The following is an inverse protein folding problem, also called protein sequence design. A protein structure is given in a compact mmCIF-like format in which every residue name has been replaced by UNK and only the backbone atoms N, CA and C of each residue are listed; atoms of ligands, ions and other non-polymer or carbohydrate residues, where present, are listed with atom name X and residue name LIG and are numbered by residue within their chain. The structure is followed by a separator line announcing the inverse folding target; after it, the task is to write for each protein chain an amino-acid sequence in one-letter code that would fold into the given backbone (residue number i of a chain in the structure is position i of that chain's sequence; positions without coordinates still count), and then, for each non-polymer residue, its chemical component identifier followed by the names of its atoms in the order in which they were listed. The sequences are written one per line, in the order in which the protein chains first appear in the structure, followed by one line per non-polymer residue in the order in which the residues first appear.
data_IF_093943126202
#
_entry.id   IF_093943126202
#
_cell.length_a   1.000
_cell.length_b   1.000
_cell.length_c   1.000
_cell.angle_alpha   90.00
_cell.angle_beta   90.00
_cell.angle_gamma   90.00
#
_symmetry.space_group_name_H-M   'P 1'
#
loop_
_entity.id
_entity.type
_entity.pdbx_description
1 polymer ?
#
# COMPACT_ATOMS: atom_id res chain seq x y z
N UNK A 1 82.82 28.25 15.66
CA UNK A 1 82.20 28.21 14.71
C UNK A 1 81.33 27.16 14.24
N UNK A 2 80.60 27.07 14.37
CA UNK A 2 79.71 26.07 14.28
C UNK A 2 79.04 25.72 12.85
N UNK A 3 79.05 24.13 13.19
CA UNK A 3 78.01 23.34 12.06
C UNK A 3 77.08 21.83 13.01
N UNK A 4 76.37 21.90 12.60
CA UNK A 4 75.08 22.01 11.64
C UNK A 4 74.00 20.87 12.25
N UNK A 5 72.43 21.96 11.96
CA UNK A 5 71.40 20.95 12.31
C UNK A 5 71.00 20.00 11.44
N UNK A 6 70.67 18.80 12.02
CA UNK A 6 69.49 18.03 10.82
C UNK A 6 68.86 17.37 11.83
N UNK A 7 67.87 17.47 12.07
CA UNK A 7 66.35 16.72 13.04
C UNK A 7 65.97 15.61 11.77
N UNK A 8 65.86 14.63 12.65
CA UNK A 8 65.75 13.52 11.73
C UNK A 8 63.95 13.15 12.39
N UNK A 9 63.23 13.77 12.19
CA UNK A 9 61.88 13.91 11.96
C UNK A 9 61.57 11.97 11.72
N UNK A 10 61.52 11.21 12.75
CA UNK A 10 60.58 9.73 12.40
C UNK A 10 59.37 9.63 12.10
N UNK A 11 58.34 9.91 11.73
CA UNK A 11 57.24 10.20 11.04
C UNK A 11 55.86 9.05 11.72
N UNK A 12 54.94 9.28 13.07
CA UNK A 12 54.33 8.17 13.51
C UNK A 12 53.81 7.92 12.43
N UNK A 13 53.35 6.77 12.27
CA UNK A 13 52.59 5.89 11.01
C UNK A 13 50.99 5.46 12.20
N UNK A 14 50.47 5.99 12.02
CA UNK A 14 49.10 6.05 12.51
C UNK A 14 48.61 4.99 11.53
N UNK A 15 48.47 3.60 11.57
CA UNK A 15 47.50 2.40 10.56
C UNK A 15 46.03 3.22 10.86
N UNK A 16 45.49 3.54 10.38
CA UNK A 16 44.21 3.79 10.54
C UNK A 16 43.26 3.06 9.77
N UNK A 17 42.89 2.08 10.61
CA UNK A 17 42.09 0.91 10.04
C UNK A 17 40.52 1.58 9.74
N UNK A 18 40.26 1.57 8.24
CA UNK A 18 38.86 1.44 7.71
C UNK A 18 37.80 0.99 8.07
N UNK A 19 37.14 1.26 9.67
CA UNK A 19 36.05 0.50 9.74
C UNK A 19 34.75 0.91 8.78
N UNK A 20 34.19 -0.04 7.69
CA UNK A 20 33.35 0.08 7.31
C UNK A 20 31.90 0.08 8.33
N UNK A 21 30.84 0.61 8.70
CA UNK A 21 29.80 0.70 9.22
C UNK A 21 29.05 0.27 8.25
N UNK A 22 28.33 -0.94 8.19
CA UNK A 22 26.94 -1.06 7.20
C UNK A 22 26.48 -0.91 8.48
N UNK A 23 25.40 0.05 8.30
CA UNK A 23 24.13 0.72 8.81
C UNK A 23 23.27 0.13 8.01
N UNK A 24 23.26 -0.76 8.65
CA UNK A 24 21.50 -1.49 8.33
C UNK A 24 20.28 -0.58 8.40
N UNK A 25 19.73 0.29 7.65
CA UNK A 25 19.02 1.05 7.70
C UNK A 25 17.44 -0.05 7.65
N UNK A 26 17.25 0.17 8.85
CA UNK A 26 15.65 -0.82 9.11
C UNK A 26 14.33 -0.25 8.81
N UNK A 27 14.22 -0.97 7.21
CA UNK A 27 12.82 -0.54 6.56
C UNK A 27 11.91 -1.01 7.36
N UNK A 28 11.18 0.38 7.83
CA UNK A 28 10.05 0.84 8.51
C UNK A 28 8.66 0.60 7.64
N UNK A 29 7.71 -0.53 7.90
CA UNK A 29 6.72 -1.07 7.47
C UNK A 29 5.82 -0.70 8.27
N UNK A 30 4.72 0.69 7.74
CA UNK A 30 3.36 0.48 8.91
C UNK A 30 2.58 -0.37 8.02
N UNK A 31 0.94 -0.30 9.18
CA UNK A 31 0.18 -1.08 8.42
C UNK A 31 -0.83 -0.36 8.08
N UNK A 32 -1.75 -0.76 7.51
CA UNK A 32 -2.54 -0.23 6.60
C UNK A 32 -4.10 -0.68 7.12
N UNK A 33 -4.72 0.44 7.76
CA UNK A 33 -5.89 -0.38 8.44
C UNK A 33 -7.15 0.42 7.84
N UNK A 34 -7.84 -0.31 7.42
CA UNK A 34 -9.61 -0.41 6.74
C UNK A 34 -10.62 -0.25 6.99
N UNK A 35 -11.33 0.45 7.91
CA UNK A 35 -12.75 0.34 8.10
C UNK A 35 -13.66 0.57 6.58
N UNK A 36 -14.24 -0.49 6.71
CA UNK A 36 -15.47 -0.61 5.68
C UNK A 36 -16.60 -0.02 6.22
N UNK A 37 -17.68 1.25 5.57
CA UNK A 37 -18.30 1.51 5.41
C UNK A 37 -19.56 1.22 4.47
N UNK A 38 -21.06 1.21 5.04
CA UNK A 38 -22.06 0.54 3.60
C UNK A 38 -21.97 -0.43 3.58
N UNK A 39 -21.36 -1.51 4.09
CA UNK A 39 -22.11 -2.78 4.46
C UNK A 39 -23.48 -3.53 4.40
N UNK A 40 -24.26 -3.99 3.56
CA UNK A 40 -25.68 -4.11 3.33
C UNK A 40 -26.01 -5.40 2.91
N UNK A 41 -24.99 -6.22 2.61
CA UNK A 41 -25.64 -7.58 1.76
C UNK A 41 -25.05 -8.93 3.06
N UNK A 42 -25.08 -10.05 3.04
CA UNK A 42 -24.27 -11.04 3.89
C UNK A 42 -23.37 -11.55 2.39
N UNK A 43 -22.56 -11.59 3.89
CA UNK A 43 -21.36 -12.22 2.51
C UNK A 43 -20.18 -11.45 3.00
N UNK A 44 -18.49 -12.19 2.74
CA UNK A 44 -17.29 -11.95 3.43
C UNK A 44 -16.93 -10.24 2.49
N UNK A 45 -16.29 -9.34 3.31
CA UNK A 45 -15.82 -8.13 2.81
C UNK A 45 -14.13 -8.73 2.30
N UNK A 46 -13.81 -8.44 0.94
CA UNK A 46 -12.52 -8.65 0.63
C UNK A 46 -11.84 -7.21 0.48
N UNK A 47 -10.32 -7.12 0.85
CA UNK A 47 -10.00 -5.14 0.62
C UNK A 47 -8.68 -5.95 -0.32
N UNK A 48 -8.22 -5.50 -1.58
CA UNK A 48 -7.35 -6.09 -2.08
C UNK A 48 -5.92 -4.61 -2.68
N UNK A 49 -5.08 -4.88 -2.22
CA UNK A 49 -3.82 -3.62 -2.07
C UNK A 49 -3.61 -3.79 -3.51
N UNK A 50 -3.24 -2.60 -4.48
CA UNK A 50 -2.74 -2.66 -5.39
C UNK A 50 -1.81 -1.77 -5.44
N UNK A 51 -0.89 -1.13 -6.24
CA UNK A 51 0.28 -0.48 -6.52
C UNK A 51 -0.80 0.86 -6.87
N UNK A 52 -0.64 2.33 -6.62
CA UNK A 52 -0.96 3.33 -7.09
C UNK A 52 -0.74 4.02 -9.01
N UNK A 53 0.53 3.49 -9.10
CA UNK A 53 0.62 3.16 -10.43
C UNK A 53 0.17 3.06 -11.74
N UNK A 54 -0.82 2.03 -11.54
CA UNK A 54 -1.63 1.09 -12.22
C UNK A 54 -2.68 2.16 -12.96
N UNK A 55 -2.87 1.71 -14.57
CA UNK A 55 -3.99 2.31 -14.79
C UNK A 55 -5.62 1.46 -15.23
N UNK A 56 -5.11 -0.03 -14.47
CA UNK A 56 -6.02 -0.37 -14.84
C UNK A 56 -5.93 -1.43 -13.38
N UNK A 57 -7.05 -2.52 -12.75
CA UNK A 57 -6.95 -2.91 -11.81
C UNK A 57 -6.30 -4.25 -12.30
N UNK A 58 -5.28 -4.63 -11.46
CA UNK A 58 -4.95 -5.90 -11.60
C UNK A 58 -5.80 -7.27 -11.49
N UNK A 59 -5.50 -8.75 -11.73
CA UNK A 59 -6.39 -9.73 -11.94
C UNK A 59 -5.55 -10.07 -10.26
N UNK A 60 -4.41 -10.05 -10.36
CA UNK A 60 -3.70 -10.41 -8.88
C UNK A 60 -3.20 -9.30 -8.29
N UNK A 61 -4.18 -8.85 -7.11
CA UNK A 61 -3.47 -7.62 -6.46
C UNK A 61 -2.19 -8.10 -5.45
N UNK A 62 -1.48 -6.80 -4.96
CA UNK A 62 0.13 -7.49 -4.52
C UNK A 62 -0.27 -8.17 -2.88
N UNK A 63 -1.40 -7.87 -2.07
CA UNK A 63 -2.29 -8.62 -0.76
C UNK A 63 -3.70 -8.25 -0.82
N UNK A 64 -4.19 -9.33 -0.71
CA UNK A 64 -5.77 -9.46 -0.43
C UNK A 64 -5.92 -9.89 1.37
N UNK A 65 -6.85 -9.09 1.32
CA UNK A 65 -7.21 -9.93 2.83
C UNK A 65 -9.23 -9.73 2.87
N UNK A 66 -9.22 -10.64 3.86
CA UNK A 66 -10.77 -10.98 3.97
C UNK A 66 -11.17 -10.70 5.58
N UNK A 67 -12.70 -10.08 5.55
CA UNK A 67 -13.23 -9.79 6.90
C UNK A 67 -14.59 -10.03 6.36
N UNK A 68 -15.18 -10.47 7.63
CA UNK A 68 -16.93 -10.77 7.93
C UNK A 68 -17.48 -9.46 8.73
N UNK A 69 -16.56 -8.44 9.60
CA UNK A 69 -16.90 -7.29 10.14
C UNK A 69 -16.43 -5.83 9.45
N UNK A 70 -15.81 -6.04 8.27
CA UNK A 70 -15.37 -5.20 7.32
C UNK A 70 -14.33 -3.97 7.94
N UNK A 71 -13.63 -4.56 9.35
CA UNK A 71 -12.21 -4.11 9.21
C UNK A 71 -11.36 -5.21 8.94
N UNK A 72 -10.25 -4.78 7.84
CA UNK A 72 -9.32 -5.59 7.54
C UNK A 72 -7.73 -4.17 8.19
N UNK A 73 -6.73 -5.60 8.27
CA UNK A 73 -5.65 -5.32 8.30
C UNK A 73 -4.65 -5.54 7.44
N UNK A 74 -3.80 -4.75 7.05
CA UNK A 74 -2.53 -5.05 5.81
C UNK A 74 -1.35 -4.95 6.81
N UNK A 75 -0.62 -5.88 7.05
CA UNK A 75 0.17 -5.12 7.95
C UNK A 75 2.17 -5.31 7.39
N UNK A 76 2.74 -4.46 7.74
CA UNK A 76 3.68 -4.57 7.64
C UNK A 76 4.11 -4.06 6.05
N UNK A 77 3.17 -2.95 5.39
CA UNK A 77 3.24 -2.71 4.18
C UNK A 77 4.45 -1.57 4.12
N UNK A 78 5.39 -1.40 2.87
CA UNK A 78 6.36 -0.85 2.81
C UNK A 78 5.87 0.71 2.35
N UNK A 79 6.54 1.61 2.86
CA UNK A 79 5.93 3.01 2.45
C UNK A 79 6.02 3.26 0.69
N UNK A 80 5.28 3.94 0.24
CA UNK A 80 4.58 3.57 -1.61
C UNK A 80 3.54 4.04 -1.19
N UNK A 81 2.93 4.35 -3.07
CA UNK A 81 1.40 4.66 -3.15
C UNK A 81 0.66 3.57 -4.08
N UNK A 82 -0.44 3.64 -3.16
CA UNK A 82 -1.29 2.41 -3.06
C UNK A 82 -2.53 2.28 -3.70
N UNK A 83 -3.02 1.78 -4.07
CA UNK A 83 -4.61 2.01 -4.37
C UNK A 83 -5.49 0.63 -3.43
N UNK A 84 -6.78 0.52 -3.11
CA UNK A 84 -7.59 -0.42 -2.07
C UNK A 84 -8.85 -0.32 -3.07
N UNK A 85 -9.05 -1.62 -3.16
CA UNK A 85 -10.63 -1.93 -3.62
C UNK A 85 -10.62 -3.02 -2.84
N UNK A 86 -12.01 -2.21 -2.22
CA UNK A 86 -13.23 -2.88 -1.62
C UNK A 86 -14.58 -3.78 -1.98
N UNK A 87 -14.39 -5.01 -2.27
CA UNK A 87 -15.60 -5.59 -2.73
C UNK A 87 -16.71 -6.12 -1.32
N UNK A 88 -17.74 -6.11 -1.45
CA UNK A 88 -18.74 -7.38 -0.61
C UNK A 88 -18.77 -8.57 -1.45
N UNK A 89 -18.63 -9.67 -1.04
CA UNK A 89 -18.19 -11.07 -1.95
C UNK A 89 -20.00 -11.73 -1.53
N UNK A 90 -21.27 -11.41 -2.28
CA UNK A 90 -22.42 -12.04 -2.00
C UNK A 90 -22.70 -13.72 -2.39
N UNK A 91 -21.66 -13.91 -3.05
CA UNK A 91 -21.73 -15.16 -3.87
C UNK A 91 -20.76 -16.48 -3.88
N UNK A 92 -19.77 -15.87 -2.83
CA UNK A 92 -19.04 -16.90 -1.86
C UNK A 92 -17.30 -17.37 -3.22
N UNK A 93 -17.18 -16.41 -4.26
CA UNK A 93 -15.91 -16.76 -5.22
C UNK A 93 -14.53 -15.93 -4.53
N UNK A 94 -14.94 -15.20 -3.72
CA UNK A 94 -13.56 -14.50 -3.29
C UNK A 94 -13.07 -13.31 -4.49
N UNK A 95 -13.99 -13.22 -5.35
CA UNK A 95 -13.44 -12.39 -6.59
C UNK A 95 -14.67 -10.92 -6.68
N UNK A 96 -14.10 -9.97 -7.69
CA UNK A 96 -15.50 -8.73 -7.99
C UNK A 96 -15.65 -9.12 -8.83
N UNK A 97 -16.52 -9.47 -9.03
CA UNK A 97 -18.35 -10.43 -10.21
C UNK A 97 -18.22 -8.70 -10.55
N UNK A 98 -17.63 -8.86 -12.25
CA UNK A 98 -17.99 -7.59 -13.15
C UNK A 98 -19.00 -7.89 -14.33
N UNK A 99 -19.69 -7.38 -14.96
CA UNK A 99 -20.62 -7.27 -15.67
C UNK A 99 -19.84 -7.29 -17.05
N UNK A 100 -20.96 -6.90 -18.63
CA UNK A 100 -20.58 -6.24 -19.52
C UNK A 100 -19.59 -4.48 -19.30
N UNK A 101 -18.30 -4.30 -19.94
CA UNK A 101 -17.50 -3.30 -19.74
C UNK A 101 -16.98 -2.62 -18.64
N UNK A 102 -16.60 -3.89 -17.67
CA UNK A 102 -16.24 -4.00 -16.38
C UNK A 102 -17.13 -3.38 -15.38
N UNK A 103 -18.25 -3.34 -15.53
CA UNK A 103 -19.11 -2.75 -14.13
C UNK A 103 -19.42 -3.86 -13.10
N UNK A 104 -18.93 -3.17 -11.95
CA UNK A 104 -19.02 -4.20 -11.04
C UNK A 104 -20.48 -4.69 -10.77
N UNK A 105 -20.72 -5.98 -10.23
CA UNK A 105 -22.01 -6.56 -10.25
C UNK A 105 -22.20 -6.56 -8.66
N UNK A 106 -21.21 -6.50 -7.71
CA UNK A 106 -21.32 -6.36 -6.54
C UNK A 106 -20.80 -4.96 -5.65
N UNK A 107 -21.65 -4.81 -4.52
CA UNK A 107 -20.45 -3.76 -3.67
C UNK A 107 -19.49 -3.19 -3.71
N UNK A 108 -18.82 -1.77 -4.29
CA UNK A 108 -17.40 -1.76 -4.60
C UNK A 108 -17.56 -0.66 -3.58
N UNK A 109 -16.12 -0.47 -3.01
CA UNK A 109 -15.56 0.99 -2.51
C UNK A 109 -14.20 1.02 -2.88
N UNK A 110 -13.59 1.76 -3.44
CA UNK A 110 -12.18 2.57 -3.50
C UNK A 110 -11.85 3.18 -2.88
N UNK A 111 -10.14 3.26 -2.32
CA UNK A 111 -9.72 4.37 -1.51
C UNK A 111 -9.39 5.59 -1.70
N UNK A 112 -9.47 6.53 -1.34
CA UNK A 112 -10.36 7.98 -1.48
C UNK A 112 -11.82 8.19 -2.12
N UNK A 113 -12.41 7.11 -1.32
CA UNK A 113 -14.02 7.43 -1.84
C UNK A 113 -14.30 8.31 -3.35
N UNK A 114 -14.01 7.63 -4.53
CA UNK A 114 -14.14 8.52 -5.88
C UNK A 114 -15.47 8.11 -6.14
N UNK A 115 -16.70 8.79 -7.19
CA UNK A 115 -17.58 8.86 -7.49
C UNK A 115 -17.54 7.34 -8.60
N UNK A 116 -18.32 6.58 -8.46
CA UNK A 116 -18.94 5.61 -9.53
C UNK A 116 -19.77 6.26 -10.68
N UNK A 117 -19.49 7.10 -11.03
CA UNK A 117 -20.59 7.47 -12.12
C UNK A 117 -20.42 7.45 -13.94
N UNK A 118 -19.18 6.99 -13.96
CA UNK A 118 -18.70 6.31 -15.10
C UNK A 118 -17.83 5.57 -15.51
N UNK A 119 -18.43 4.73 -14.43
CA UNK A 119 -17.87 3.06 -14.05
C UNK A 119 -16.45 3.34 -13.06
N UNK A 120 -15.98 1.95 -13.00
CA UNK A 120 -14.89 2.35 -11.98
C UNK A 120 -13.77 3.28 -12.15
N UNK A 121 -13.44 3.55 -11.53
CA UNK A 121 -11.95 4.55 -11.26
C UNK A 121 -10.73 3.32 -11.45
N UNK A 122 -9.53 4.60 -12.18
CA UNK A 122 -8.90 3.35 -11.84
C UNK A 122 -7.99 3.49 -10.52
N UNK A 123 -6.77 2.64 -10.44
CA UNK A 123 -5.99 2.55 -9.20
C UNK A 123 -5.31 4.17 -9.02
N UNK A 124 -5.04 4.19 -10.49
CA UNK A 124 -4.30 6.01 -10.31
C UNK A 124 -4.83 7.04 -9.52
N UNK A 125 -6.30 6.68 -10.02
CA UNK A 125 -7.29 7.57 -10.05
C UNK A 125 -7.78 7.87 -8.30
N UNK A 126 -7.63 6.89 -7.76
CA UNK A 126 -7.89 6.32 -6.33
C UNK A 126 -6.64 5.94 -5.38
N UNK A 127 -5.48 6.64 -5.46
CA UNK A 127 -4.43 6.77 -4.74
C UNK A 127 -4.28 7.34 -3.70
N UNK A 128 -3.43 6.86 -2.47
CA UNK A 128 -3.39 6.77 -1.63
C UNK A 128 -1.84 6.85 -1.15
N UNK A 129 -0.80 7.95 -0.06
CA UNK A 129 0.11 7.35 -0.02
C UNK A 129 0.47 7.30 1.78
N UNK A 130 1.41 5.67 1.26
CA UNK A 130 1.49 4.92 2.61
C UNK A 130 3.12 5.10 3.03
N UNK A 131 3.40 5.87 4.46
CA UNK A 131 4.31 6.38 5.01
C UNK A 131 5.10 5.02 6.04
N UNK A 132 5.95 5.39 6.65
CA UNK A 132 6.80 4.36 7.97
C UNK A 132 5.55 3.87 9.19
N UNK A 133 4.47 4.87 8.86
CA UNK A 133 3.36 4.81 10.07
C UNK A 133 2.31 4.33 9.68
N UNK A 134 1.59 3.76 10.54
CA UNK A 134 0.30 3.29 10.72
C UNK A 134 -0.78 4.15 9.56
N UNK A 135 -1.57 3.76 8.37
CA UNK A 135 -2.50 4.60 7.83
C UNK A 135 -3.82 3.90 7.84
N UNK A 136 -4.77 4.87 8.32
CA UNK A 136 -6.36 4.23 8.56
C UNK A 136 -7.03 5.03 7.32
N UNK A 137 -7.55 4.39 6.96
CA UNK A 137 -8.66 4.19 5.45
C UNK A 137 -10.10 3.99 5.74
N UNK A 138 -11.04 5.02 5.85
CA UNK A 138 -12.59 4.61 5.84
C UNK A 138 -13.26 4.49 4.21
N UNK A 139 -13.51 3.33 4.04
CA UNK A 139 -13.65 2.59 2.91
C UNK A 139 -14.92 2.66 2.67
N UNK A 140 -16.39 3.32 1.84
CA UNK A 140 -17.47 3.11 1.70
C UNK A 140 -17.88 2.59 0.52
N UNK A 141 -18.57 0.99 0.56
CA UNK A 141 -19.23 0.46 -0.40
C UNK A 141 -20.31 1.31 -0.82
N UNK A 142 -20.50 1.17 -2.55
CA UNK A 142 -21.42 2.00 -3.19
C UNK A 142 -21.61 0.62 -3.87
N UNK A 143 -23.48 0.16 -3.75
CA UNK A 143 -24.06 -0.71 -4.94
C UNK A 143 -23.77 -0.09 -6.08
N UNK A 144 -23.90 -1.55 -7.28
CA UNK A 144 -24.18 -0.58 -8.12
C UNK A 144 -25.65 -0.70 -8.43
N UNK A 145 -25.17 0.35 -9.54
CA UNK A 145 -26.90 1.51 -9.63
C UNK A 145 -27.81 0.26 -10.66
N UNK A 146 -28.37 -0.70 -9.72
CA UNK A 146 -29.33 -1.56 -10.73
C UNK A 146 -30.04 -0.80 -11.95
N UNK A 147 -29.73 -1.15 -13.20
CA UNK A 147 -30.55 -0.75 -14.01
C UNK A 147 -32.69 -0.70 -14.25
N UNK A 148 -32.42 0.10 -13.96
CA UNK A 148 -33.96 0.17 -13.66
C UNK A 148 -34.49 0.02 -15.73
#
# INVERSE_FOLDING_TARGET
MPQRILQTVKKAGYQTGLLLLLVSSAAQAGDILVTVGGIQATGPVYAALVSGEQNRWPEQPLRQQRSDDGELRLDSVPPGRYAIQVFQDSNGNGLLDQGRRGIPLEPVGLSSNPPLLNGKPTPADSVFEHGTADTQLHIRLQSPKAKQ
#
